data_IF_036189445954
#
_entry.id   IF_036189445954
#
_cell.length_a   1.000
_cell.length_b   1.000
_cell.length_c   1.000
_cell.angle_alpha   90.00
_cell.angle_beta   90.00
_cell.angle_gamma   90.00
#
_symmetry.space_group_name_H-M   'P 1'
#
loop_
_entity.id
_entity.type
_entity.pdbx_description
1 polymer ?
#
# COMPACT_ATOMS: atom_id res chain seq x y z
N UNK A 1 17.64 7.98 -8.63
CA UNK A 1 16.91 7.35 -8.93
C UNK A 1 18.00 7.13 -10.59
N UNK A 2 18.25 6.00 -11.12
CA UNK A 2 18.31 5.32 -12.21
C UNK A 2 17.38 5.61 -13.69
N UNK A 3 16.30 4.55 -13.74
CA UNK A 3 14.96 4.91 -14.49
C UNK A 3 13.79 5.04 -13.98
N UNK A 4 12.88 5.49 -14.86
CA UNK A 4 11.55 5.02 -14.41
C UNK A 4 10.86 5.01 -15.91
N UNK A 5 9.88 3.27 -15.53
CA UNK A 5 9.37 2.49 -16.43
C UNK A 5 7.81 2.84 -16.06
N UNK A 6 7.27 3.17 -16.40
CA UNK A 6 5.29 2.80 -16.59
C UNK A 6 5.42 3.51 -14.62
N UNK A 7 4.86 2.92 -14.38
CA UNK A 7 4.62 2.50 -12.92
C UNK A 7 5.69 2.48 -11.98
N UNK A 8 6.98 1.66 -12.25
CA UNK A 8 7.78 1.49 -11.45
C UNK A 8 9.16 2.17 -11.58
N UNK A 9 9.61 2.46 -10.77
CA UNK A 9 10.49 3.33 -10.57
C UNK A 9 11.94 2.78 -10.24
N UNK A 10 13.28 2.65 -10.61
CA UNK A 10 14.14 1.94 -10.31
C UNK A 10 15.32 2.99 -9.85
N UNK A 11 16.36 2.46 -8.19
CA UNK A 11 16.61 3.16 -8.22
C UNK A 11 18.16 1.98 -7.46
N UNK A 12 19.30 2.97 -7.47
CA UNK A 12 20.43 2.30 -6.54
C UNK A 12 19.93 1.00 -5.42
N UNK A 13 20.33 0.01 -5.43
CA UNK A 13 19.71 -0.66 -4.53
C UNK A 13 21.00 -0.07 -3.15
N UNK A 14 19.99 0.17 -1.90
CA UNK A 14 20.50 0.63 -0.54
C UNK A 14 21.08 -0.31 -0.08
N UNK A 15 21.71 -0.44 1.32
CA UNK A 15 22.65 -1.08 2.28
C UNK A 15 21.30 -1.83 3.09
N UNK A 16 20.35 -0.88 3.91
CA UNK A 16 18.98 -1.55 4.21
C UNK A 16 17.85 -1.59 3.54
N UNK A 17 17.49 -2.46 2.54
CA UNK A 17 16.55 -2.23 1.86
C UNK A 17 15.83 -3.63 2.18
N UNK A 18 14.55 -3.90 2.55
CA UNK A 18 13.68 -4.94 2.62
C UNK A 18 12.62 -5.24 1.13
N UNK A 19 12.37 -6.20 1.43
CA UNK A 19 11.42 -7.01 0.31
C UNK A 19 9.87 -6.33 0.82
N UNK A 20 9.06 -5.63 -0.26
CA UNK A 20 7.99 -5.33 0.26
C UNK A 20 8.02 -4.13 1.52
N UNK A 21 9.08 -3.28 1.37
CA UNK A 21 9.06 -2.50 2.87
C UNK A 21 8.44 -0.97 1.35
N UNK A 22 8.13 -0.12 2.39
CA UNK A 22 7.15 1.21 1.99
C UNK A 22 8.28 1.85 2.23
N UNK A 23 8.16 2.45 0.52
CA UNK A 23 8.50 3.64 0.35
C UNK A 23 8.00 5.21 0.09
N UNK A 24 8.18 6.08 0.31
CA UNK A 24 7.82 7.54 0.12
C UNK A 24 8.83 8.25 -1.03
N UNK A 25 7.85 8.28 -1.99
CA UNK A 25 8.44 9.44 -3.13
C UNK A 25 8.48 11.20 -2.65
N UNK A 26 9.71 11.81 -2.06
CA UNK A 26 9.08 13.12 -2.20
C UNK A 26 9.32 14.23 -3.29
N UNK A 27 7.95 14.71 -4.32
CA UNK A 27 8.73 15.55 -5.24
C UNK A 27 9.30 16.48 -4.74
N UNK A 28 9.56 17.47 -6.20
CA UNK A 28 10.38 18.57 -6.10
C UNK A 28 9.38 19.75 -5.71
N UNK A 29 7.64 19.82 -5.68
CA UNK A 29 6.90 20.51 -5.43
C UNK A 29 6.35 19.95 -3.92
N UNK A 30 7.03 19.36 -3.08
CA UNK A 30 6.77 18.70 -1.73
C UNK A 30 5.58 17.89 -1.89
N UNK A 31 4.92 17.98 -3.18
CA UNK A 31 3.98 16.81 -3.12
C UNK A 31 4.74 14.98 -2.39
N UNK A 32 4.24 14.16 -1.63
CA UNK A 32 4.89 12.67 -1.27
C UNK A 32 3.67 11.47 -1.90
N UNK A 33 4.72 10.80 -2.89
CA UNK A 33 3.92 9.44 -3.25
C UNK A 33 4.27 8.36 -2.71
N UNK A 34 3.32 7.38 -2.50
CA UNK A 34 3.64 5.99 -1.78
C UNK A 34 4.20 5.01 -2.79
N UNK A 35 4.82 4.08 -2.63
CA UNK A 35 5.24 2.75 -3.51
C UNK A 35 5.66 1.71 -2.21
N UNK A 36 5.83 0.90 -2.92
CA UNK A 36 6.61 -0.65 -1.79
C UNK A 36 7.83 -1.14 -3.31
N UNK A 37 8.77 -1.73 -2.29
CA UNK A 37 9.33 -2.86 -2.86
C UNK A 37 9.57 -3.84 -3.58
N UNK A 38 9.46 -4.16 -5.36
CA UNK A 38 8.83 -5.39 -5.54
C UNK A 38 10.15 -6.08 -5.94
N UNK A 39 11.19 -5.81 -6.22
CA UNK A 39 12.33 -6.40 -6.60
C UNK A 39 13.48 -5.77 -5.96
N UNK A 40 14.51 -6.23 -5.46
CA UNK A 40 15.55 -6.23 -5.67
C UNK A 40 17.27 -6.97 -5.93
N UNK A 41 17.71 -6.51 -6.27
CA UNK A 41 18.99 -6.56 -6.88
C UNK A 41 20.16 -6.01 -6.12
N UNK A 42 21.02 -6.82 -6.60
CA UNK A 42 22.86 -6.06 -5.83
C UNK A 42 22.71 -4.75 -6.04
N UNK A 43 22.42 -4.25 -7.10
CA UNK A 43 22.78 -2.76 -7.71
C UNK A 43 21.41 -2.03 -8.03
N UNK A 44 20.62 -2.77 -8.37
CA UNK A 44 19.34 -2.16 -8.42
C UNK A 44 17.79 -2.35 -7.61
N UNK A 45 17.32 -1.73 -7.13
CA UNK A 45 15.96 -1.79 -6.69
C UNK A 45 14.76 -1.39 -7.20
N UNK A 46 13.70 -2.18 -7.74
CA UNK A 46 12.63 -1.52 -8.27
C UNK A 46 11.54 -1.30 -7.46
N UNK A 47 10.95 -0.23 -7.43
CA UNK A 47 9.86 0.40 -6.35
C UNK A 47 8.30 0.67 -7.56
N UNK A 48 7.67 0.06 -6.94
CA UNK A 48 6.12 0.23 -7.60
C UNK A 48 5.77 1.25 -7.21
N UNK A 49 5.14 2.68 -7.73
CA UNK A 49 4.46 3.63 -6.88
C UNK A 49 2.92 3.59 -7.35
N UNK A 50 2.05 3.65 -6.33
CA UNK A 50 1.03 3.66 -6.30
C UNK A 50 0.05 4.16 -7.09
N UNK A 51 0.60 6.12 -6.86
CA UNK A 51 0.10 7.20 -7.53
C UNK A 51 0.17 7.58 -8.94
N UNK A 52 1.64 6.78 -9.51
CA UNK A 52 2.18 6.43 -10.49
C UNK A 52 3.08 7.60 -10.42
N UNK A 53 4.05 7.76 -12.13
CA UNK A 53 5.21 8.16 -11.97
C UNK A 53 5.38 9.44 -12.62
N UNK A 54 3.98 10.29 -13.12
CA UNK A 54 4.15 11.37 -13.74
C UNK A 54 4.38 12.57 -12.86
N UNK A 55 5.52 12.89 -13.40
CA UNK A 55 6.23 14.50 -12.60
C UNK A 55 7.45 14.33 -11.76
N UNK A 56 7.60 12.96 -11.36
CA UNK A 56 8.43 12.51 -10.92
C UNK A 56 9.83 12.61 -11.53
N UNK A 57 10.72 13.32 -10.80
CA UNK A 57 12.41 13.79 -11.37
C UNK A 57 13.59 13.09 -11.30
N UNK A 58 14.26 12.02 -12.23
CA UNK A 58 15.48 11.19 -11.58
C UNK A 58 16.22 12.01 -10.97
N UNK A 59 16.20 13.12 -11.05
CA UNK A 59 17.66 14.07 -10.11
C UNK A 59 16.97 14.71 -8.74
N UNK A 60 16.01 14.98 -8.68
CA UNK A 60 15.08 16.31 -7.64
C UNK A 60 13.74 14.95 -6.74
N UNK A 61 13.90 13.86 -7.06
CA UNK A 61 12.81 13.67 -5.88
C UNK A 61 13.84 12.83 -5.12
N UNK A 62 13.28 12.61 -4.24
CA UNK A 62 13.63 11.94 -2.60
C UNK A 62 13.22 11.10 -2.37
N UNK A 63 13.54 10.12 -1.94
CA UNK A 63 13.41 8.43 -1.39
C UNK A 63 13.73 8.13 -0.13
N UNK A 64 12.53 8.07 0.45
CA UNK A 64 12.60 7.65 1.96
C UNK A 64 12.13 6.50 2.21
N UNK A 65 13.18 5.35 2.57
CA UNK A 65 12.60 4.30 2.78
C UNK A 65 12.24 4.32 4.41
N UNK A 66 10.44 3.36 4.65
CA UNK A 66 9.85 3.45 5.80
C UNK A 66 10.36 2.92 6.82
N UNK A 67 11.11 1.04 6.18
CA UNK A 67 11.86 0.53 7.18
C UNK A 67 10.95 -0.40 7.85
N UNK A 68 9.63 -0.32 6.91
CA UNK A 68 8.12 -1.82 7.44
C UNK A 68 7.54 -1.44 6.12
N UNK A 69 6.98 -2.42 5.96
CA UNK A 69 5.73 -2.67 4.87
C UNK A 69 4.58 -1.69 5.10
N UNK A 70 3.86 -1.75 4.29
CA UNK A 70 2.22 -1.03 3.89
C UNK A 70 1.47 -1.39 5.31
N UNK A 71 1.28 -0.12 6.05
CA UNK A 71 0.75 -0.89 7.48
C UNK A 71 -0.83 -0.20 7.64
N UNK A 72 -1.86 -0.28 8.26
CA UNK A 72 -2.79 0.41 8.31
C UNK A 72 -3.48 0.39 9.73
N UNK A 73 -3.84 1.74 10.72
CA UNK A 73 -3.74 1.86 11.92
C UNK A 73 -5.96 1.16 11.78
N UNK A 74 -6.04 0.35 12.85
CA UNK A 74 -7.18 -0.23 12.92
C UNK A 74 -8.13 0.74 14.18
N UNK A 75 -9.28 1.01 14.19
CA UNK A 75 -9.83 1.54 15.20
C UNK A 75 -11.22 1.14 14.54
N UNK A 76 -12.43 1.43 15.80
CA UNK A 76 -13.16 1.88 15.72
C UNK A 76 -13.95 3.16 15.01
N UNK A 77 -13.18 4.25 14.62
CA UNK A 77 -13.58 5.15 14.23
C UNK A 77 -13.24 5.29 12.64
N UNK A 78 -12.87 3.40 12.44
CA UNK A 78 -13.23 3.47 10.66
C UNK A 78 -14.22 3.05 9.90
N UNK A 79 -15.39 3.10 11.33
CA UNK A 79 -16.77 2.57 10.87
C UNK A 79 -17.07 3.81 9.98
N UNK A 80 -17.75 3.44 8.71
CA UNK A 80 -18.22 4.86 7.88
C UNK A 80 -17.86 6.25 7.48
N UNK A 81 -16.30 5.57 7.35
CA UNK A 81 -15.41 6.58 6.97
C UNK A 81 -14.87 5.89 5.71
N UNK A 82 -14.35 6.86 4.65
CA UNK A 82 -14.05 6.09 3.42
C UNK A 82 -12.46 6.64 3.53
N UNK A 83 -11.76 5.34 2.67
CA UNK A 83 -10.58 5.58 2.20
C UNK A 83 -9.67 4.82 0.91
N UNK A 84 -8.51 5.38 0.57
CA UNK A 84 -8.03 5.32 -1.01
C UNK A 84 -7.61 3.94 -0.12
N UNK A 85 -7.08 3.23 -1.70
CA UNK A 85 -6.37 1.77 -1.37
C UNK A 85 -4.80 1.86 -0.73
N UNK A 86 -4.12 2.59 -0.43
CA UNK A 86 -3.30 2.54 1.02
C UNK A 86 -3.93 2.91 2.24
N UNK A 87 -5.01 3.33 2.27
CA UNK A 87 -5.50 3.14 3.93
C UNK A 87 -5.92 4.60 4.59
N UNK A 88 -5.50 5.65 3.59
CA UNK A 88 -5.41 7.49 3.69
C UNK A 88 -6.83 7.58 3.71
N UNK A 89 -7.81 8.00 4.77
CA UNK A 89 -8.91 8.52 4.54
C UNK A 89 -8.54 9.69 3.46
N UNK A 90 -10.33 9.53 2.76
CA UNK A 90 -10.75 10.43 2.01
C UNK A 90 -11.78 11.51 1.94
N UNK A 91 -12.28 11.29 2.92
CA UNK A 91 -13.43 11.81 3.12
C UNK A 91 -13.49 13.43 4.27
N UNK A 92 -12.21 13.71 3.87
CA UNK A 92 -11.67 14.90 4.70
C UNK A 92 -11.88 14.99 6.13
N UNK A 93 -12.26 13.94 6.71
CA UNK A 93 -12.44 14.08 8.49
C UNK A 93 -10.63 13.71 9.07
N UNK A 94 -10.37 14.05 8.55
CA UNK A 94 -8.70 13.59 9.49
C UNK A 94 -7.94 12.25 9.28
N UNK A 95 -6.98 11.71 10.02
CA UNK A 95 -6.40 10.62 9.91
C UNK A 95 -7.00 9.82 11.37
N UNK A 96 -6.89 8.41 11.15
CA UNK A 96 -7.09 7.71 11.87
C UNK A 96 -6.01 7.35 13.35
N UNK A 97 -6.81 7.79 14.36
CA UNK A 97 -5.83 7.78 15.58
C UNK A 97 -6.17 6.27 15.84
N UNK A 98 -5.39 5.70 16.50
CA UNK A 98 -5.11 4.23 16.81
C UNK A 98 -3.93 3.92 17.01
N UNK A 99 -3.74 3.36 18.38
CA UNK A 99 -2.67 2.44 18.67
C UNK A 99 -2.04 0.97 17.79
N UNK A 100 -3.41 0.75 17.11
CA UNK A 100 -3.27 -0.71 16.70
C UNK A 100 -2.58 -0.15 15.50
N UNK A 101 -1.57 -1.14 15.01
CA UNK A 101 -0.93 -1.09 13.12
C UNK A 101 -0.90 -2.43 13.00
N UNK A 102 -1.43 -2.56 12.02
CA UNK A 102 -1.53 -4.07 11.15
C UNK A 102 -0.80 -4.21 9.27
N UNK A 103 0.05 -4.83 9.11
CA UNK A 103 0.39 -4.92 7.78
C UNK A 103 -0.78 -5.36 6.97
N UNK A 104 -0.94 -4.24 5.59
CA UNK A 104 -2.20 -4.55 4.63
C UNK A 104 -2.08 -6.10 4.52
N UNK A 105 -0.74 -6.68 4.19
CA UNK A 105 -1.32 -7.92 3.38
C UNK A 105 -1.59 -9.05 4.43
N UNK A 106 -1.68 -8.69 5.97
CA UNK A 106 -1.80 -9.68 7.26
C UNK A 106 -1.09 -11.20 7.19
N UNK A 107 -1.88 -11.49 8.02
CA UNK A 107 -0.25 -13.32 7.90
C UNK A 107 -1.31 -14.33 7.31
N UNK A 108 -0.56 -15.07 6.87
CA UNK A 108 -1.47 -16.60 6.59
C UNK A 108 -2.45 -17.17 7.49
N UNK A 109 -3.13 -17.25 7.45
CA UNK A 109 -4.31 -18.32 8.20
C UNK A 109 -3.92 -19.74 8.08
N UNK A 110 -3.42 -20.24 9.06
CA UNK A 110 -3.45 -21.88 9.36
C UNK A 110 -4.35 -22.27 8.38
N UNK A 111 -4.81 -23.66 7.57
CA UNK A 111 -5.83 -24.16 6.81
C UNK A 111 -6.40 -24.43 7.84
N UNK A 112 -5.91 -24.95 8.91
CA UNK A 112 -6.67 -26.00 10.02
C UNK A 112 -7.69 -24.87 10.76
N UNK A 113 -7.33 -23.73 10.99
CA UNK A 113 -8.19 -22.90 11.75
C UNK A 113 -9.33 -22.29 10.90
N UNK A 114 -9.27 -22.21 10.04
CA UNK A 114 -10.55 -21.95 9.05
C UNK A 114 -11.69 -22.68 8.84
N UNK A 115 -12.62 -22.05 9.48
CA UNK A 115 -13.86 -22.49 9.59
C UNK A 115 -14.43 -22.60 7.96
N UNK A 116 -15.60 -23.39 7.62
CA UNK A 116 -16.54 -23.50 6.82
C UNK A 116 -17.50 -22.08 6.70
N UNK A 117 -17.40 -21.73 5.33
CA UNK A 117 -18.14 -20.50 5.30
C UNK A 117 -19.79 -20.59 5.46
N UNK A 118 -20.07 -20.20 6.50
CA UNK A 118 -21.98 -20.67 6.27
C UNK A 118 -22.78 -19.57 6.33
N UNK A 119 -21.99 -17.96 6.48
CA UNK A 119 -22.47 -16.46 5.71
C UNK A 119 -22.09 -15.89 5.01
N UNK A 120 -23.03 -14.99 3.89
CA UNK A 120 -22.36 -14.34 2.49
C UNK A 120 -22.15 -12.98 3.11
N UNK A 121 -21.42 -12.84 2.38
CA UNK A 121 -20.87 -10.79 2.48
C UNK A 121 -21.38 -9.93 2.01
N UNK A 122 -22.61 -8.94 2.50
CA UNK A 122 -23.53 -8.19 1.45
C UNK A 122 -22.36 -7.05 1.06
N UNK A 123 -22.01 -7.02 -0.08
CA UNK A 123 -21.59 -5.90 -0.35
C UNK A 123 -21.96 -4.67 -0.89
N UNK A 124 -23.41 -4.78 -1.24
CA UNK A 124 -24.20 -3.93 -1.42
C UNK A 124 -23.95 -3.55 -2.99
N UNK A 125 -23.69 -4.51 -4.17
CA UNK A 125 -22.93 -4.17 -5.12
C UNK A 125 -23.96 -5.38 -5.89
N UNK A 126 -25.13 -5.12 -6.45
CA UNK A 126 -26.21 -6.62 -6.72
C UNK A 126 -25.45 -7.41 -8.12
N UNK A 127 -24.42 -6.80 -8.60
CA UNK A 127 -23.87 -7.83 -9.74
C UNK A 127 -22.60 -9.00 -8.83
N UNK A 128 -22.12 -8.60 -7.63
CA UNK A 128 -21.47 -9.08 -6.85
C UNK A 128 -22.45 -10.42 -6.40
N UNK A 129 -23.09 -9.17 -5.29
CA UNK A 129 -24.12 -10.08 -4.48
C UNK A 129 -25.57 -11.55 -4.89
N UNK A 130 -25.95 -10.90 -6.35
CA UNK A 130 -26.41 -12.05 -7.16
C UNK A 130 -25.81 -12.71 -8.11
N UNK A 131 -24.48 -12.35 -8.82
CA UNK A 131 -23.79 -13.84 -9.71
C UNK A 131 -22.37 -14.08 -9.22
N UNK A 132 -21.72 -13.84 -8.33
CA UNK A 132 -20.45 -14.23 -7.59
C UNK A 132 -20.55 -14.42 -6.34
N UNK A 133 -21.61 -14.24 -5.69
CA UNK A 133 -21.70 -13.93 -3.70
C UNK A 133 -20.31 -14.15 -2.83
N UNK A 134 -19.62 -13.64 -2.04
CA UNK A 134 -18.82 -13.46 -1.41
C UNK A 134 -19.21 -14.32 0.05
N UNK A 135 -18.43 -15.56 -0.01
CA UNK A 135 -18.68 -16.23 1.46
C UNK A 135 -17.26 -16.57 2.29
#
# INVERSE_FOLDING_TARGET
MESINGPIVYIKTPKNIAYNEQVELILKNGESRIGNVISMDENITAIQVYEGTNGISLDKTKTVLKGKPLSIKLSEDMLGRIFDGTGKPIDGLGPINSNIEKDINGSSINPISREYPRNYIETGISSIDGLMTLI
#
